data_IF_276179194247
#
_entry.id   IF_276179194247
#
_cell.length_a   1.000
_cell.length_b   1.000
_cell.length_c   1.000
_cell.angle_alpha   90.00
_cell.angle_beta   90.00
_cell.angle_gamma   90.00
#
_symmetry.space_group_name_H-M   'P 1'
#
loop_
_entity.id
_entity.type
_entity.pdbx_description
1 polymer ?
#
# COMPACT_ATOMS: atom_id res chain seq x y z
N UNK A 1 14.16 7.60 -8.15
CA UNK A 1 13.20 8.38 -8.61
C UNK A 1 12.12 8.12 -7.68
N UNK A 2 11.51 9.70 -6.99
CA UNK A 2 10.61 9.84 -5.94
C UNK A 2 10.94 9.55 -4.53
N UNK A 3 12.20 10.18 -3.92
CA UNK A 3 12.18 9.68 -2.76
C UNK A 3 12.09 10.65 -1.65
N UNK A 4 11.53 11.80 -1.91
CA UNK A 4 11.25 12.99 -1.20
C UNK A 4 10.40 12.98 -0.46
N UNK A 5 10.69 13.29 0.74
CA UNK A 5 9.33 12.93 1.82
C UNK A 5 8.66 14.23 2.47
N UNK A 6 8.94 15.15 1.87
CA UNK A 6 8.67 17.25 2.35
C UNK A 6 7.20 16.90 1.97
N UNK A 7 6.58 17.98 2.70
CA UNK A 7 5.31 18.35 2.47
C UNK A 7 4.79 18.92 1.51
N UNK A 8 4.55 18.78 0.28
CA UNK A 8 3.66 19.28 -0.86
C UNK A 8 4.68 18.62 -2.14
N UNK A 9 5.19 17.80 -1.88
CA UNK A 9 6.33 16.65 -3.27
C UNK A 9 5.70 16.22 -4.55
N UNK A 10 4.35 16.13 -4.15
CA UNK A 10 3.63 15.43 -4.81
C UNK A 10 3.39 16.17 -6.20
N UNK A 11 3.09 17.21 -5.89
CA UNK A 11 2.95 18.28 -7.09
C UNK A 11 4.34 19.00 -7.48
N UNK A 12 5.30 18.49 -7.14
CA UNK A 12 6.82 19.12 -7.51
C UNK A 12 6.76 18.20 -8.71
N UNK A 13 7.13 16.80 -8.65
CA UNK A 13 7.71 15.69 -9.60
C UNK A 13 9.36 15.55 -9.35
N UNK A 14 9.50 16.16 -8.25
CA UNK A 14 11.39 16.91 -7.99
C UNK A 14 11.73 15.63 -8.44
N UNK A 15 11.66 14.18 -8.23
CA UNK A 15 12.84 13.38 -8.47
C UNK A 15 12.89 12.84 -9.75
N UNK A 16 12.61 13.59 -10.45
CA UNK A 16 12.50 13.88 -12.57
C UNK A 16 12.67 14.64 -13.50
N UNK A 17 12.19 16.01 -12.57
CA UNK A 17 12.41 17.11 -12.67
C UNK A 17 13.77 18.02 -13.32
N UNK A 18 13.67 17.69 -14.57
CA UNK A 18 14.83 18.07 -15.36
C UNK A 18 15.57 17.29 -16.03
N UNK A 19 15.30 15.91 -16.00
CA UNK A 19 16.03 15.19 -16.94
C UNK A 19 15.06 14.38 -17.99
N UNK A 20 15.68 13.82 -18.76
CA UNK A 20 15.44 13.82 -20.37
C UNK A 20 14.62 12.62 -19.90
N UNK A 21 13.98 12.00 -21.49
CA UNK A 21 13.09 10.52 -21.61
C UNK A 21 13.63 9.50 -21.53
N UNK A 22 15.54 9.72 -21.97
CA UNK A 22 16.36 8.84 -21.96
C UNK A 22 17.03 8.78 -20.52
N UNK A 23 16.78 9.74 -19.86
CA UNK A 23 17.75 10.01 -18.69
C UNK A 23 16.66 8.72 -17.45
N UNK A 24 15.27 9.22 -17.97
CA UNK A 24 13.92 8.43 -16.69
C UNK A 24 13.62 6.81 -17.75
N UNK A 25 14.31 6.92 -18.72
CA UNK A 25 14.16 5.31 -19.34
C UNK A 25 15.41 4.82 -18.83
N UNK A 26 16.28 4.93 -18.55
CA UNK A 26 17.84 4.21 -17.54
C UNK A 26 17.78 3.94 -16.33
N UNK A 27 17.19 5.44 -15.68
CA UNK A 27 16.78 5.53 -14.11
C UNK A 27 16.28 4.03 -14.45
N UNK A 28 14.93 4.15 -14.62
CA UNK A 28 13.67 2.66 -14.99
C UNK A 28 14.25 1.42 -15.07
N UNK A 29 15.20 1.15 -16.52
CA UNK A 29 15.45 0.01 -16.30
C UNK A 29 16.44 -0.22 -15.59
N UNK A 30 17.32 0.78 -15.23
CA UNK A 30 18.05 0.26 -13.81
C UNK A 30 17.04 0.01 -12.25
N UNK A 31 16.35 0.22 -12.05
CA UNK A 31 15.23 0.24 -11.27
C UNK A 31 15.05 -1.65 -11.35
N UNK A 32 14.33 -1.76 -12.43
CA UNK A 32 13.77 -3.00 -13.41
C UNK A 32 15.33 -3.87 -12.89
N UNK A 33 16.31 -3.54 -13.36
CA UNK A 33 17.26 -5.02 -13.51
C UNK A 33 17.95 -5.14 -11.63
N UNK A 34 17.60 -4.23 -10.54
CA UNK A 34 18.53 -3.97 -9.35
C UNK A 34 16.84 -5.47 -8.87
N UNK A 35 15.51 -5.05 -9.30
CA UNK A 35 14.45 -6.18 -8.64
C UNK A 35 14.60 -6.93 -9.26
N UNK A 36 14.68 -7.64 -10.65
CA UNK A 36 14.39 -9.08 -10.75
C UNK A 36 15.87 -9.27 -10.94
N UNK A 37 17.01 -9.13 -10.72
CA UNK A 37 18.31 -9.63 -10.17
C UNK A 37 18.53 -10.22 -8.94
N UNK A 38 16.99 -9.60 -8.02
CA UNK A 38 17.13 -10.56 -6.79
C UNK A 38 17.45 -11.97 -6.85
N UNK A 39 16.70 -12.68 -8.02
CA UNK A 39 16.48 -14.16 -8.61
C UNK A 39 17.43 -14.29 -9.61
N UNK A 40 18.97 -14.99 -9.76
CA UNK A 40 19.55 -15.45 -10.79
C UNK A 40 18.69 -17.19 -10.57
N UNK A 41 18.39 -17.09 -12.58
CA UNK A 41 18.50 -18.53 -12.62
C UNK A 41 19.18 -18.85 -13.87
N UNK A 42 19.57 -20.06 -14.50
CA UNK A 42 20.51 -20.78 -15.51
C UNK A 42 19.42 -21.04 -16.00
N UNK A 43 19.02 -21.05 -17.56
CA UNK A 43 18.26 -22.29 -18.44
C UNK A 43 18.79 -21.34 -20.14
N UNK A 44 17.72 -21.63 -20.90
CA UNK A 44 17.87 -21.21 -22.28
C UNK A 44 17.39 -19.57 -22.15
N UNK A 45 17.36 -19.08 -23.36
CA UNK A 45 16.15 -17.85 -23.42
C UNK A 45 15.28 -17.75 -23.55
N UNK A 46 14.34 -18.52 -23.80
CA UNK A 46 12.81 -19.05 -23.37
C UNK A 46 12.04 -19.14 -22.41
N UNK A 47 13.16 -19.69 -21.50
CA UNK A 47 13.15 -20.06 -19.87
C UNK A 47 13.03 -18.80 -19.28
N UNK A 48 14.39 -18.24 -19.50
CA UNK A 48 14.35 -17.03 -18.97
C UNK A 48 13.45 -15.74 -18.98
N UNK A 49 13.27 -15.79 -20.49
CA UNK A 49 11.96 -14.51 -20.91
C UNK A 49 10.80 -15.22 -20.19
N UNK A 50 10.44 -16.16 -20.35
CA UNK A 50 9.05 -16.80 -19.45
C UNK A 50 9.06 -16.22 -17.59
N UNK A 51 10.74 -17.02 -17.00
CA UNK A 51 11.03 -16.47 -15.60
C UNK A 51 10.74 -14.89 -15.29
N UNK A 52 12.03 -14.37 -16.02
CA UNK A 52 11.86 -13.00 -15.55
C UNK A 52 10.10 -11.93 -15.97
N UNK A 53 9.69 -12.64 -16.90
CA UNK A 53 8.01 -11.76 -17.04
C UNK A 53 7.53 -11.93 -16.28
N UNK A 54 7.17 -13.68 -16.01
CA UNK A 54 6.09 -13.60 -14.83
C UNK A 54 6.86 -13.27 -13.25
N UNK A 55 7.98 -13.17 -13.03
CA UNK A 55 8.72 -12.27 -11.59
C UNK A 55 8.48 -10.79 -12.56
N UNK A 56 8.69 -10.24 -12.96
CA UNK A 56 7.74 -8.65 -13.53
C UNK A 56 6.55 -8.46 -13.13
N UNK A 57 5.89 -9.04 -13.92
CA UNK A 57 4.09 -9.43 -13.38
C UNK A 57 3.71 -9.49 -11.89
N UNK A 58 4.39 -10.15 -11.18
CA UNK A 58 4.50 -10.02 -9.67
C UNK A 58 5.14 -8.78 -8.71
N UNK A 59 5.54 -8.51 -9.44
CA UNK A 59 6.11 -6.39 -9.22
C UNK A 59 5.08 -5.54 -9.15
N UNK A 60 3.71 -5.93 -9.72
CA UNK A 60 2.87 -4.61 -10.82
C UNK A 60 1.93 -3.99 -9.62
N UNK A 61 1.39 -5.05 -8.77
CA UNK A 61 0.89 -4.74 -7.50
C UNK A 61 1.80 -5.71 -6.27
N UNK A 62 1.20 -4.66 -5.06
CA UNK A 62 0.35 -3.77 -4.86
C UNK A 62 0.74 -2.49 -4.99
N UNK A 63 0.24 -1.62 -5.28
CA UNK A 63 0.48 -0.11 -6.02
C UNK A 63 0.31 0.85 -4.96
N UNK A 64 1.29 1.83 -4.90
CA UNK A 64 1.68 3.01 -4.02
C UNK A 64 0.13 4.24 -4.10
N UNK A 65 -0.29 3.99 -2.79
CA UNK A 65 -1.75 4.74 -2.62
C UNK A 65 -1.42 6.13 -1.92
N UNK A 66 -0.70 6.69 -1.20
CA UNK A 66 0.61 7.84 -0.43
C UNK A 66 1.08 8.30 -1.48
N UNK A 67 0.72 9.46 -1.72
CA UNK A 67 2.10 10.73 -1.66
C UNK A 67 3.05 10.51 -1.32
N UNK A 68 4.25 11.12 -1.69
CA UNK A 68 5.78 11.12 -1.46
C UNK A 68 5.65 11.51 0.42
N UNK A 69 4.94 12.73 0.60
CA UNK A 69 4.91 12.89 1.93
C UNK A 69 4.25 12.28 3.14
N UNK A 70 3.48 11.15 2.73
CA UNK A 70 2.89 10.01 3.19
C UNK A 70 1.38 10.61 3.48
N UNK A 71 0.23 11.39 2.46
CA UNK A 71 -0.28 11.70 2.53
C UNK A 71 -1.14 10.99 1.96
N UNK A 72 -2.23 10.52 2.08
CA UNK A 72 -3.04 9.78 0.81
C UNK A 72 -4.48 10.27 0.95
N UNK A 73 -5.16 9.54 0.16
CA UNK A 73 -6.83 9.72 0.14
C UNK A 73 -7.65 8.62 1.02
N UNK A 74 -8.48 8.97 1.95
CA UNK A 74 -9.19 8.39 2.64
C UNK A 74 -10.09 7.30 1.89
N UNK A 75 -9.91 6.43 2.35
CA UNK A 75 -10.75 5.03 1.91
C UNK A 75 -12.10 5.20 2.37
N UNK A 76 -12.93 4.46 1.50
CA UNK A 76 -14.73 4.43 2.00
C UNK A 76 -15.15 2.90 1.79
N UNK A 77 -15.28 2.26 2.81
CA UNK A 77 -15.42 0.73 2.64
C UNK A 77 -17.17 1.06 2.80
N UNK A 78 -18.03 1.22 2.56
CA UNK A 78 -19.43 1.17 2.65
C UNK A 78 -19.85 1.17 0.74
N UNK A 79 -21.02 0.33 0.43
CA UNK A 79 -21.41 0.41 -0.76
C UNK A 79 -21.62 1.94 -1.36
N UNK A 80 -21.96 3.02 -0.80
CA UNK A 80 -21.87 4.39 -1.13
C UNK A 80 -20.85 5.04 -0.81
N UNK A 81 -19.44 4.20 -1.08
CA UNK A 81 -18.76 5.86 -1.38
C UNK A 81 -18.78 6.51 -2.84
N UNK A 82 -19.54 7.42 -2.29
CA UNK A 82 -20.33 8.70 -3.51
C UNK A 82 -19.20 8.77 -4.88
N UNK A 83 -19.30 7.66 -6.30
CA UNK A 83 -18.24 7.92 -6.81
C UNK A 83 -18.00 9.98 -7.81
N UNK A 84 -19.40 10.07 -7.93
CA UNK A 84 -19.30 11.45 -8.21
C UNK A 84 -19.88 12.31 -7.60
N UNK A 85 -19.36 12.25 -6.05
CA UNK A 85 -19.04 13.40 -5.15
C UNK A 85 -20.69 14.52 -4.43
N UNK A 86 -21.77 13.09 -4.74
CA UNK A 86 -23.25 13.28 -4.65
C UNK A 86 -23.80 12.43 -3.49
N UNK A 87 -24.76 12.94 -2.18
CA UNK A 87 -25.37 11.77 -1.60
C UNK A 87 -26.12 10.93 -2.60
N UNK A 88 -27.32 10.20 -2.07
CA UNK A 88 -28.25 9.37 -2.48
C UNK A 88 -29.16 10.23 -2.88
N UNK A 89 -29.39 11.46 -2.42
CA UNK A 89 -30.33 12.68 -2.45
C UNK A 89 -29.72 13.75 -3.84
N UNK A 90 -28.25 13.52 -4.23
CA UNK A 90 -28.19 14.49 -5.19
C UNK A 90 -27.06 15.92 -4.61
N UNK A 91 -26.92 15.81 -3.39
CA UNK A 91 -26.41 17.30 -2.96
C UNK A 91 -24.78 17.03 -2.89
N UNK A 92 -24.06 17.83 -3.27
CA UNK A 92 -22.79 18.25 -3.37
C UNK A 92 -22.34 17.82 -2.48
N UNK A 93 -21.45 16.78 -2.10
CA UNK A 93 -20.45 17.02 -1.13
C UNK A 93 -18.79 16.97 -1.50
N UNK A 94 -18.39 18.03 -1.03
CA UNK A 94 -16.43 18.20 -0.80
C UNK A 94 -16.28 17.15 -0.33
N UNK A 95 -15.77 16.02 -0.69
CA UNK A 95 -15.42 14.96 -0.46
C UNK A 95 -13.45 14.84 -0.44
N UNK A 96 -13.26 16.22 -0.73
CA UNK A 96 -11.77 16.15 -1.31
C UNK A 96 -11.17 16.33 0.25
N UNK A 97 -11.43 17.96 0.69
CA UNK A 97 -11.31 18.53 1.74
C UNK A 97 -11.08 17.35 3.14
N UNK A 98 -11.96 17.20 3.41
CA UNK A 98 -12.24 16.07 4.81
C UNK A 98 -11.55 14.18 4.38
N UNK A 99 -10.88 14.13 3.24
CA UNK A 99 -10.58 12.49 3.37
C UNK A 99 -9.13 12.66 2.99
N UNK A 100 -7.97 13.86 3.62
CA UNK A 100 -6.74 13.49 3.63
C UNK A 100 -6.14 12.71 4.73
N UNK A 101 -5.49 11.67 4.76
CA UNK A 101 -5.07 10.99 5.93
C UNK A 101 -3.48 11.08 6.01
N UNK A 102 -2.91 11.10 6.76
CA UNK A 102 -1.13 10.72 6.85
C UNK A 102 -0.96 8.82 7.43
N UNK A 103 -0.15 8.84 6.55
CA UNK A 103 0.25 7.26 6.86
C UNK A 103 1.23 6.55 8.04
N UNK A 104 0.34 7.06 8.84
CA UNK A 104 0.83 7.02 10.22
C UNK A 104 0.17 5.80 11.25
N UNK A 105 1.15 5.03 11.60
CA UNK A 105 1.13 3.61 11.97
C UNK A 105 0.82 4.06 13.10
N UNK A 106 1.94 4.68 14.78
CA UNK A 106 1.77 5.18 15.67
C UNK A 106 1.34 6.09 16.32
N UNK A 107 0.25 6.61 16.14
CA UNK A 107 -0.50 8.29 15.90
C UNK A 107 0.04 9.03 16.31
N UNK A 108 1.57 9.54 15.63
CA UNK A 108 2.02 10.98 16.34
C UNK A 108 1.89 11.81 15.49
N UNK A 109 1.05 11.76 14.70
CA UNK A 109 0.71 13.02 13.43
C UNK A 109 1.75 12.74 12.23
N UNK A 110 2.75 11.77 11.96
CA UNK A 110 4.03 11.63 11.21
C UNK A 110 3.73 10.71 10.26
N UNK A 111 3.70 10.89 9.33
CA UNK A 111 3.94 9.74 7.90
C UNK A 111 5.32 8.86 8.35
N UNK A 112 4.83 7.54 8.53
CA UNK A 112 5.95 6.65 8.99
C UNK A 112 5.91 5.29 7.88
N UNK A 113 5.12 5.41 6.78
CA UNK A 113 5.30 3.86 6.36
C UNK A 113 4.92 4.40 4.85
N UNK A 114 5.11 3.70 3.78
CA UNK A 114 4.36 3.93 2.28
C UNK A 114 2.77 3.19 2.48
N UNK A 115 1.93 4.10 2.27
CA UNK A 115 0.61 3.31 2.02
C UNK A 115 0.51 2.51 0.53
N UNK A 116 0.34 1.36 0.61
CA UNK A 116 0.07 0.91 -0.66
C UNK A 116 -1.63 0.70 -0.53
N UNK A 117 -2.21 0.22 -1.97
CA UNK A 117 -3.28 -0.06 -2.11
C UNK A 117 -3.34 -1.66 -3.38
N UNK A 118 -4.65 -1.67 -3.80
CA UNK A 118 -5.02 -2.55 -4.76
C UNK A 118 -4.68 -4.25 -4.40
N UNK A 119 -5.11 -4.24 -3.00
CA UNK A 119 -5.31 -5.57 -2.35
C UNK A 119 -6.16 -6.71 -2.75
N UNK A 120 -5.78 -7.28 -3.99
CA UNK A 120 -6.46 -8.63 -4.52
C UNK A 120 -5.98 -9.96 -3.49
N UNK A 121 -6.78 -9.80 -2.35
CA UNK A 121 -6.15 -10.73 -1.63
C UNK A 121 -6.38 -11.85 -1.79
N UNK A 122 -7.94 -12.42 -2.58
CA UNK A 122 -8.66 -13.76 -2.60
C UNK A 122 -7.47 -14.43 -3.50
N UNK A 123 -6.75 -13.98 -4.16
CA UNK A 123 -5.66 -14.58 -5.18
C UNK A 123 -3.99 -14.26 -4.87
N UNK A 124 -3.26 -13.08 -4.12
CA UNK A 124 -2.55 -13.08 -4.12
C UNK A 124 -1.70 -13.79 -2.77
N UNK A 125 -2.57 -13.86 -1.80
CA UNK A 125 -2.31 -14.15 -0.57
C UNK A 125 -1.25 -15.79 -0.51
N UNK A 126 -1.62 -16.75 -1.99
CA UNK A 126 -1.30 -18.15 -2.02
C UNK A 126 0.66 -17.98 -2.73
N UNK A 127 0.57 -16.99 -3.17
CA UNK A 127 2.02 -17.33 -3.65
C UNK A 127 3.25 -15.46 -3.95
N UNK A 128 2.20 -14.66 -4.19
CA UNK A 128 2.46 -12.98 -4.23
C UNK A 128 3.04 -12.79 -2.77
N UNK A 129 2.49 -12.61 -1.86
CA UNK A 129 2.76 -11.91 -0.56
C UNK A 129 3.94 -12.75 -0.23
N UNK A 130 3.96 -14.77 -0.17
CA UNK A 130 4.58 -15.30 0.21
C UNK A 130 6.03 -15.05 -0.08
N UNK A 131 6.05 -14.84 -1.54
CA UNK A 131 7.14 -14.41 -2.36
C UNK A 131 7.47 -13.05 -2.30
N UNK A 132 6.71 -12.03 -2.00
CA UNK A 132 6.99 -10.79 -1.27
C UNK A 132 7.90 -11.13 0.01
N UNK A 133 7.16 -11.97 0.79
CA UNK A 133 7.52 -12.07 2.01
C UNK A 133 9.25 -12.27 2.11
N UNK A 134 10.02 -12.92 1.17
CA UNK A 134 11.45 -13.34 1.26
C UNK A 134 12.24 -12.30 0.46
N UNK A 135 11.55 -11.86 -0.23
CA UNK A 135 12.54 -10.96 -1.53
C UNK A 135 12.23 -9.50 -1.09
N UNK A 136 10.88 -9.04 0.06
CA UNK A 136 11.00 -7.63 -0.37
C UNK A 136 9.81 -7.68 1.41
N UNK A 137 10.27 -8.18 2.18
CA UNK A 137 9.67 -8.14 3.88
C UNK A 137 9.40 -6.43 4.08
N UNK A 138 10.37 -5.61 4.00
CA UNK A 138 9.95 -4.32 4.36
C UNK A 138 8.94 -3.56 3.52
N UNK A 139 8.67 -3.83 2.34
CA UNK A 139 8.09 -3.44 1.34
C UNK A 139 6.56 -4.22 1.89
N UNK A 140 6.70 -5.41 2.10
CA UNK A 140 5.26 -6.56 2.61
C UNK A 140 4.81 -5.89 4.32
N UNK A 141 5.81 -5.46 5.19
CA UNK A 141 5.41 -5.27 6.32
C UNK A 141 4.62 -3.45 6.04
N UNK A 142 5.38 -2.40 4.99
CA UNK A 142 4.27 -1.23 4.50
C UNK A 142 2.96 -2.15 4.11
N UNK A 143 2.87 -3.07 3.62
CA UNK A 143 1.71 -3.41 2.81
C UNK A 143 0.66 -3.68 4.24
N UNK A 144 1.29 -4.56 5.41
CA UNK A 144 0.47 -5.07 6.37
C UNK A 144 0.12 -3.63 7.43
N UNK A 145 1.16 -2.75 7.21
CA UNK A 145 0.65 -0.98 8.31
C UNK A 145 -0.71 -0.58 7.28
N UNK A 146 -0.47 -0.18 6.17
CA UNK A 146 -1.56 0.00 5.05
C UNK A 146 -2.87 -0.59 5.05
N UNK A 147 -2.91 -2.37 5.51
CA UNK A 147 -4.12 -2.56 6.10
C UNK A 147 -4.36 -2.21 7.33
N UNK A 148 -3.61 -2.10 8.21
CA UNK A 148 -3.94 -1.65 9.53
C UNK A 148 -4.96 -0.06 9.30
N UNK A 149 -3.89 0.50 8.48
CA UNK A 149 -4.42 2.04 8.45
C UNK A 149 -5.87 2.17 7.99
N UNK A 150 -6.02 1.13 6.83
CA UNK A 150 -7.23 0.78 6.35
C UNK A 150 -8.50 0.67 7.51
N UNK A 151 -8.07 -0.41 8.45
CA UNK A 151 -8.83 -0.95 9.26
C UNK A 151 -9.73 0.06 10.08
N UNK A 152 -8.88 0.75 10.39
CA UNK A 152 -9.02 1.93 11.56
C UNK A 152 -9.46 3.14 10.62
N UNK A 153 -9.95 2.93 9.57
CA UNK A 153 -10.31 4.32 9.10
C UNK A 153 -12.03 4.48 9.46
N UNK A 154 -12.32 5.56 10.07
CA UNK A 154 -13.71 6.09 10.37
C UNK A 154 -13.90 7.20 9.65
N UNK A 155 -15.02 7.04 9.45
CA UNK A 155 -16.04 7.81 8.16
C UNK A 155 -17.34 8.23 8.73
N UNK A 156 -18.44 9.03 8.68
CA UNK A 156 -19.54 9.30 9.06
C UNK A 156 -20.76 8.90 7.46
N UNK A 157 -21.70 8.16 8.48
CA UNK A 157 -22.58 7.82 7.17
C UNK A 157 -23.39 8.48 6.96
N UNK A 158 -24.20 9.00 5.54
CA UNK A 158 -25.86 9.86 5.83
C UNK A 158 -26.52 9.99 6.59
N UNK A 159 -26.62 9.06 7.48
CA UNK A 159 -27.71 9.09 8.43
C UNK A 159 -26.71 10.17 10.08
N UNK A 160 -25.52 10.05 9.63
CA UNK A 160 -24.58 10.94 11.07
C UNK A 160 -24.43 9.70 11.71
N UNK A 161 -24.34 8.31 11.30
CA UNK A 161 -23.17 7.52 12.58
C UNK A 161 -22.15 7.52 11.74
N UNK A 162 -20.84 7.40 12.87
CA UNK A 162 -19.53 6.87 12.56
C UNK A 162 -19.50 5.26 12.46
N UNK A 163 -19.08 5.07 11.45
CA UNK A 163 -18.44 3.92 10.75
C UNK A 163 -17.00 3.87 10.81
N UNK A 164 -16.66 2.28 11.30
CA UNK A 164 -15.23 1.89 11.18
C UNK A 164 -15.50 0.89 10.59
N UNK A 165 -13.91 1.47 9.92
CA UNK A 165 -13.31 0.15 8.77
C UNK A 165 -13.50 -1.44 9.29
N UNK A 166 -12.75 -2.07 8.55
CA UNK A 166 -12.62 -3.57 8.60
C UNK A 166 -10.92 -3.85 7.76
N UNK A 167 -10.26 -4.68 8.01
CA UNK A 167 -9.18 -5.29 6.95
C UNK A 167 -10.01 -5.42 5.75
N UNK A 168 -8.87 -5.20 4.85
CA UNK A 168 -9.25 -5.09 3.23
C UNK A 168 -9.31 -6.86 2.85
N UNK A 169 -10.62 -6.75 1.98
CA UNK A 169 -11.06 -8.32 1.73
C UNK A 169 -10.06 -7.93 -0.33
N UNK A 170 -10.85 -6.93 -0.68
CA UNK A 170 -10.43 -6.58 -2.58
C UNK A 170 -10.66 -5.27 -2.96
N UNK A 171 -9.66 -4.40 -2.95
CA UNK A 171 -9.35 -2.86 -2.68
C UNK A 171 -9.10 -2.47 -3.90
N UNK A 172 -9.83 -1.42 -4.13
CA UNK A 172 -9.18 -0.59 -5.82
C UNK A 172 -9.41 0.81 -5.76
N UNK A 173 -7.95 1.10 -5.77
CA UNK A 173 -8.15 3.03 -5.43
C UNK A 173 -8.60 3.41 -4.48
N UNK A 174 -8.48 2.82 -3.02
CA UNK A 174 -9.04 3.01 -1.95
C UNK A 174 -10.61 2.95 -1.77
N UNK A 175 -11.11 1.99 -2.02
CA UNK A 175 -12.11 1.37 -2.05
C UNK A 175 -12.42 0.00 -1.78
N UNK A 176 -13.25 -0.27 -0.99
CA UNK A 176 -13.95 -1.40 -0.65
C UNK A 176 -14.58 -2.02 -1.98
N UNK A 177 -14.27 -3.21 -2.57
CA UNK A 177 -15.29 -4.03 -3.53
C UNK A 177 -16.20 -4.84 -3.28
N UNK A 178 -16.44 -5.59 -2.45
CA UNK A 178 -16.69 -6.69 -1.96
C UNK A 178 -16.54 -8.06 -2.85
N UNK A 179 -15.40 -8.02 -3.57
CA UNK A 179 -15.19 -9.17 -4.28
C UNK A 179 -14.16 -10.49 -3.82
N UNK A 180 -14.74 -11.39 -4.33
CA UNK A 180 -14.46 -12.93 -3.70
C UNK A 180 -14.92 -13.17 -2.12
N UNK A 181 -14.63 -14.10 -1.60
CA UNK A 181 -14.49 -14.72 -0.61
C UNK A 181 -13.79 -14.87 0.78
N UNK A 182 -13.86 -14.86 1.99
CA UNK A 182 -12.72 -14.69 2.87
C UNK A 182 -11.99 -13.55 3.29
N UNK A 183 -11.49 -13.61 4.56
CA UNK A 183 -10.03 -12.69 4.85
C UNK A 183 -9.17 -12.85 4.71
N UNK A 184 -8.50 -12.71 3.74
CA UNK A 184 -7.52 -12.84 3.91
C UNK A 184 -6.25 -11.86 3.87
N UNK A 185 -6.62 -10.76 4.27
CA UNK A 185 -5.61 -9.73 5.04
C UNK A 185 -4.88 -11.04 6.18
N UNK A 186 -5.81 -11.66 7.02
CA UNK A 186 -5.20 -11.85 7.93
C UNK A 186 -4.31 -13.28 7.93
N UNK A 187 -4.07 -13.96 6.86
CA UNK A 187 -2.84 -15.13 6.24
C UNK A 187 -1.80 -14.21 6.06
N UNK A 188 -1.83 -13.06 5.41
CA UNK A 188 -0.71 -12.02 5.08
C UNK A 188 -0.05 -11.35 6.28
N UNK A 189 -0.72 -10.73 7.15
CA UNK A 189 -0.72 -10.34 8.73
C UNK A 189 0.25 -11.16 9.13
N UNK A 190 -0.55 -12.59 9.96
CA UNK A 190 0.25 -13.94 10.18
C UNK A 190 1.45 -13.97 9.40
N UNK A 191 1.77 -14.08 8.45
CA UNK A 191 3.28 -14.80 7.58
C UNK A 191 3.88 -13.42 8.24
N UNK A 192 4.07 -11.97 8.12
CA UNK A 192 4.82 -10.54 8.34
C UNK A 192 5.33 -11.01 9.93
N UNK A 193 4.18 -11.15 10.70
CA UNK A 193 3.96 -11.22 12.32
C UNK A 193 5.06 -12.27 12.49
N UNK A 194 4.89 -13.77 12.06
CA UNK A 194 5.36 -14.70 12.24
C UNK A 194 6.89 -14.68 11.48
N UNK A 195 7.10 -14.50 11.04
CA UNK A 195 8.72 -13.76 10.42
C UNK A 195 9.46 -12.83 11.12
N UNK A 196 8.86 -12.05 11.94
CA UNK A 196 9.52 -10.60 12.33
C UNK A 196 9.71 -9.73 11.26
N UNK A 197 9.28 -9.39 10.43
CA UNK A 197 9.71 -8.34 9.28
C UNK A 197 8.60 -7.48 9.89
N UNK A 198 7.60 -7.66 10.30
CA UNK A 198 6.67 -6.15 11.09
C UNK A 198 7.49 -5.59 12.03
N UNK A 199 8.64 -6.16 13.42
CA UNK A 199 9.15 -5.86 14.02
C UNK A 199 10.39 -5.53 13.74
N UNK A 200 11.49 -5.72 12.52
CA UNK A 200 12.35 -4.91 11.96
C UNK A 200 11.87 -3.82 11.37
N UNK A 201 10.53 -3.83 10.75
CA UNK A 201 10.51 -2.69 10.18
C UNK A 201 10.00 -1.48 10.85
N UNK A 202 9.48 -1.68 11.32
CA UNK A 202 8.86 -0.66 12.51
C UNK A 202 10.10 -0.16 13.65
N UNK A 203 11.51 -0.85 13.71
CA UNK A 203 12.84 -0.28 14.47
C UNK A 203 12.99 0.51 13.50
N UNK A 204 12.87 0.42 11.65
CA UNK A 204 13.88 0.98 11.01
C UNK A 204 13.12 2.31 10.59
N UNK A 205 11.44 2.22 11.09
CA UNK A 205 10.90 3.46 10.93
C UNK A 205 11.50 4.28 12.53
N UNK A 206 12.36 3.58 13.12
CA UNK A 206 11.94 4.58 14.66
C UNK A 206 10.90 4.61 15.35
N UNK A 207 10.40 3.53 15.63
CA UNK A 207 8.93 3.51 16.69
C UNK A 207 9.86 3.00 17.64
N UNK A 208 9.78 3.39 18.99
CA UNK A 208 9.55 2.80 20.56
C UNK A 208 9.39 1.51 20.49
N UNK A 209 9.95 0.55 21.62
CA UNK A 209 8.93 -0.20 22.19
C UNK A 209 7.77 -0.44 22.45
N UNK A 210 7.26 0.39 22.69
CA UNK A 210 5.40 0.79 23.37
C UNK A 210 4.69 0.79 22.31
N UNK A 211 5.10 1.93 21.20
CA UNK A 211 4.58 2.02 19.55
C UNK A 211 4.46 0.40 19.18
N UNK A 212 5.84 0.21 18.97
CA UNK A 212 5.62 -1.41 18.37
C UNK A 212 4.67 -2.53 18.76
N UNK A 213 4.59 -1.94 20.18
CA UNK A 213 3.60 -3.13 21.42
C UNK A 213 2.03 -2.60 21.04
N UNK A 214 2.00 -1.43 20.59
CA UNK A 214 0.74 -1.07 20.51
C UNK A 214 0.22 -1.50 18.96
N UNK A 215 0.85 -0.97 18.04
CA UNK A 215 0.30 -1.64 16.71
C UNK A 215 0.28 -3.17 16.80
N UNK A 216 1.06 -3.96 17.34
CA UNK A 216 0.74 -4.91 17.62
C UNK A 216 -0.53 -5.73 17.96
N UNK A 217 -0.96 -5.53 19.36
CA UNK A 217 -2.49 -5.15 19.40
C UNK A 217 -3.09 -4.63 18.98
N UNK A 218 -3.38 -4.08 18.07
CA UNK A 218 -4.37 -3.35 16.94
C UNK A 218 -4.47 -4.28 15.55
N UNK A 219 -3.17 -5.13 15.04
CA UNK A 219 -3.52 -6.59 14.56
C UNK A 219 -4.17 -7.65 14.70
#
# INVERSE_FOLDING_TARGET
IGECRNSGDSFKMTGVAGMTFDQVREAATKKWEDELGKIQVSGDEDYKQTFYTAMYHSYLGQTIHSDLDGRYRQVHQGRNAYPDGNTPWGDKIDTLKESIRTADANKDGKADFTRYDTFSLWDTYRAVQPLSSILEPDRLADVVLSMLSYAEEEWVDDKGNVRKGRLPEWTFKGNETGMMMGMHSTPVIHDVLSKGSLEKRMIDLGFTEAERKDVKERL
#
